data_IF_204397276998
#
_entry.id   IF_204397276998
#
_cell.length_a   1.000
_cell.length_b   1.000
_cell.length_c   1.000
_cell.angle_alpha   90.00
_cell.angle_beta   90.00
_cell.angle_gamma   90.00
#
_symmetry.space_group_name_H-M   'P 1'
#
loop_
_entity.id
_entity.type
_entity.pdbx_description
1 polymer ?
#
# COMPACT_ATOMS: atom_id res chain seq x y z
N UNK A 1 -39.35 -10.48 -3.15
CA UNK A 1 -38.22 -10.79 -2.44
C UNK A 1 -36.99 -10.29 -2.74
N UNK A 2 -36.52 -9.20 -1.86
CA UNK A 2 -35.54 -8.41 -2.56
C UNK A 2 -34.40 -9.31 -1.39
N UNK A 3 -33.53 -9.39 -2.92
CA UNK A 3 -32.01 -9.39 -2.29
C UNK A 3 -31.22 -8.12 -1.08
N UNK A 4 -30.78 -9.02 -0.11
CA UNK A 4 -30.10 -8.01 0.28
C UNK A 4 -28.76 -7.70 -0.25
N UNK A 5 -28.57 -6.06 -0.77
CA UNK A 5 -27.53 -5.53 -1.00
C UNK A 5 -26.47 -6.17 -0.05
N UNK A 6 -25.46 -6.87 -0.21
CA UNK A 6 -24.12 -6.70 0.56
C UNK A 6 -23.30 -5.30 0.49
N UNK A 7 -23.81 -4.55 1.17
CA UNK A 7 -22.65 -3.74 1.49
C UNK A 7 -21.35 -3.92 1.64
N UNK A 8 -20.58 -3.75 0.31
CA UNK A 8 -18.86 -4.27 0.91
C UNK A 8 -18.73 -3.62 1.85
N UNK A 9 -18.19 -3.78 3.00
CA UNK A 9 -17.31 -2.99 3.95
C UNK A 9 -16.28 -2.29 3.72
N UNK A 10 -16.56 -0.81 3.30
CA UNK A 10 -15.00 0.12 3.02
C UNK A 10 -14.21 0.13 4.15
N UNK A 11 -13.21 -0.41 4.39
CA UNK A 11 -11.93 -1.12 5.22
C UNK A 11 -10.93 0.72 5.29
N UNK A 12 -11.54 1.63 5.93
CA UNK A 12 -10.57 2.53 6.63
C UNK A 12 -8.98 2.06 5.69
N UNK A 13 -8.36 3.30 5.24
CA UNK A 13 -7.03 3.44 4.98
C UNK A 13 -6.20 2.64 5.70
N UNK A 14 -5.75 2.37 6.03
CA UNK A 14 -4.27 1.94 6.96
C UNK A 14 -3.44 3.38 7.64
N UNK A 15 -3.32 3.26 8.32
CA UNK A 15 -3.14 4.46 9.35
C UNK A 15 -1.48 5.12 8.71
N UNK A 16 -0.63 4.27 8.27
CA UNK A 16 0.50 4.54 7.55
C UNK A 16 0.16 5.43 6.38
N UNK A 17 -1.01 4.96 5.72
CA UNK A 17 -1.67 5.42 3.88
C UNK A 17 -2.11 7.35 4.38
N UNK A 18 -3.07 7.50 5.36
CA UNK A 18 -3.52 8.28 6.35
C UNK A 18 -2.57 9.34 6.24
N UNK A 19 -1.01 9.13 6.87
CA UNK A 19 -0.06 9.71 7.59
C UNK A 19 0.67 10.20 6.28
N UNK A 20 1.17 9.45 5.57
CA UNK A 20 1.53 9.48 4.42
C UNK A 20 0.80 10.29 3.10
N UNK A 21 -0.63 10.66 3.07
CA UNK A 21 -1.28 10.94 2.53
C UNK A 21 -1.35 13.02 2.85
N UNK A 22 -1.44 12.93 4.33
CA UNK A 22 -1.21 13.72 4.93
C UNK A 22 0.23 14.58 4.79
N UNK A 23 1.48 13.97 4.85
CA UNK A 23 2.60 14.07 4.63
C UNK A 23 2.37 15.20 3.07
N UNK A 24 2.52 14.36 2.17
CA UNK A 24 1.90 14.52 0.47
C UNK A 24 1.09 15.92 0.44
N UNK A 25 0.46 16.22 1.13
CA UNK A 25 -0.89 17.28 1.45
C UNK A 25 0.16 18.72 1.62
N UNK A 26 -0.05 18.72 3.19
CA UNK A 26 1.29 18.92 3.65
C UNK A 26 2.58 19.50 2.99
N UNK A 27 3.04 18.80 2.23
CA UNK A 27 4.38 19.40 1.67
C UNK A 27 4.23 20.29 0.30
N UNK A 28 2.99 19.93 -0.28
CA UNK A 28 1.87 20.70 -1.59
C UNK A 28 1.78 21.89 -1.14
N UNK A 29 1.66 21.76 0.12
CA UNK A 29 1.53 23.80 0.91
C UNK A 29 2.65 24.50 0.70
N UNK A 30 3.59 23.70 1.24
CA UNK A 30 5.11 24.41 1.22
C UNK A 30 5.38 24.17 2.74
N UNK A 31 4.90 23.48 3.61
CA UNK A 31 5.17 22.77 4.97
C UNK A 31 5.80 21.76 5.30
N UNK A 32 7.06 22.17 5.12
CA UNK A 32 8.15 21.21 4.71
C UNK A 32 8.29 20.57 6.22
N UNK A 33 8.87 21.09 6.94
CA UNK A 33 9.16 20.24 8.54
C UNK A 33 7.73 19.34 9.08
N UNK A 34 6.76 19.73 9.06
CA UNK A 34 5.11 18.72 9.61
C UNK A 34 5.61 18.10 8.41
N UNK A 35 5.84 18.16 7.29
CA UNK A 35 5.43 17.51 6.35
C UNK A 35 6.47 16.05 6.01
N UNK A 36 7.75 16.44 6.84
CA UNK A 36 8.75 15.34 7.15
C UNK A 36 8.48 14.79 8.47
N UNK A 37 8.13 15.22 9.36
CA UNK A 37 7.24 14.75 10.54
C UNK A 37 6.27 13.70 10.40
N UNK A 38 5.11 13.81 9.71
CA UNK A 38 4.44 13.18 9.22
C UNK A 38 5.10 12.11 8.44
N UNK A 39 5.88 12.21 7.34
CA UNK A 39 6.12 11.05 6.01
C UNK A 39 7.08 10.40 7.31
N UNK A 40 7.82 10.64 8.17
CA UNK A 40 8.66 9.59 9.09
C UNK A 40 7.58 9.07 10.34
N UNK A 41 6.36 9.31 10.50
CA UNK A 41 5.37 8.77 11.19
C UNK A 41 5.10 7.50 10.38
N UNK A 42 4.47 8.10 8.97
CA UNK A 42 4.06 7.22 8.04
C UNK A 42 4.57 5.83 7.23
N UNK A 43 5.85 6.21 7.44
CA UNK A 43 6.96 5.00 7.09
C UNK A 43 7.18 4.28 8.01
N UNK A 44 7.34 4.85 9.15
CA UNK A 44 7.66 3.68 10.31
C UNK A 44 6.61 3.10 10.56
N UNK A 45 5.37 3.58 10.52
CA UNK A 45 3.93 2.82 10.82
C UNK A 45 3.93 1.57 9.78
N UNK A 46 4.48 1.80 8.10
CA UNK A 46 4.06 1.46 7.09
C UNK A 46 5.50 0.07 7.79
N UNK A 47 6.43 0.53 7.78
CA UNK A 47 7.58 -0.60 7.86
C UNK A 47 7.13 -1.80 8.89
N UNK A 48 6.68 -1.53 10.50
CA UNK A 48 6.24 -2.38 11.18
C UNK A 48 5.11 -2.83 10.97
N UNK A 49 4.25 -2.63 10.16
CA UNK A 49 2.91 -3.39 9.67
C UNK A 49 3.44 -4.24 8.48
N UNK A 50 4.35 -3.85 7.40
CA UNK A 50 5.29 -4.55 6.46
C UNK A 50 6.03 -5.92 6.84
N UNK A 51 6.95 -5.69 8.18
CA UNK A 51 7.75 -6.86 8.56
C UNK A 51 7.00 -8.08 9.44
N UNK A 52 5.91 -7.34 10.18
CA UNK A 52 4.68 -7.99 10.62
C UNK A 52 3.67 -9.28 9.52
N UNK A 53 3.87 -8.78 8.63
CA UNK A 53 3.11 -9.37 7.03
C UNK A 53 3.91 -10.48 6.51
N UNK A 54 5.33 -9.90 6.31
CA UNK A 54 6.41 -11.12 5.86
C UNK A 54 6.66 -11.88 6.86
N UNK A 55 6.57 -11.70 8.37
CA UNK A 55 6.73 -12.72 9.19
C UNK A 55 5.34 -13.54 9.53
N UNK A 56 4.42 -12.99 9.17
CA UNK A 56 3.10 -13.89 9.02
C UNK A 56 3.42 -14.78 7.81
N UNK A 57 3.11 -14.52 6.83
CA UNK A 57 3.30 -15.36 5.73
C UNK A 57 4.32 -16.34 5.55
N UNK A 58 5.92 -15.80 6.05
CA UNK A 58 6.53 -17.16 6.30
C UNK A 58 6.40 -18.41 7.51
N UNK A 59 5.62 -17.54 8.49
CA UNK A 59 5.53 -18.65 9.70
C UNK A 59 4.03 -19.31 9.64
N UNK A 60 2.85 -18.91 8.67
CA UNK A 60 2.07 -20.01 8.03
C UNK A 60 1.56 -19.56 6.69
N UNK A 61 1.36 -20.58 6.26
CA UNK A 61 0.50 -20.79 4.87
C UNK A 61 -1.35 -20.34 5.81
N UNK A 62 -1.25 -19.11 5.55
CA UNK A 62 -2.32 -18.37 5.77
C UNK A 62 -3.28 -17.81 4.33
N UNK A 63 -4.83 -19.32 4.22
CA UNK A 63 -5.39 -19.10 2.90
C UNK A 63 -6.08 -17.71 2.53
N UNK A 64 -6.08 -16.71 2.95
CA UNK A 64 -7.30 -15.79 2.77
C UNK A 64 -6.26 -14.36 2.23
N UNK A 65 -5.74 -14.72 1.37
CA UNK A 65 -4.59 -13.92 0.53
C UNK A 65 -5.02 -12.76 -0.28
N UNK A 66 -6.12 -12.80 -0.87
CA UNK A 66 -6.56 -10.80 -1.38
C UNK A 66 -6.90 -9.86 -1.01
N UNK A 67 -7.75 -9.88 -0.11
CA UNK A 67 -8.38 -8.89 0.57
C UNK A 67 -7.07 -7.95 1.58
N UNK A 68 -6.45 -8.78 2.03
CA UNK A 68 -5.28 -7.99 2.77
C UNK A 68 -4.44 -7.46 2.00
N UNK A 69 -3.99 -7.97 0.36
CA UNK A 69 -3.35 -7.65 -0.39
C UNK A 69 -3.14 -5.89 -0.81
N UNK A 70 -4.43 -5.46 -1.12
CA UNK A 70 -4.73 -4.22 -1.77
C UNK A 70 -4.58 -2.77 -0.58
N UNK A 71 -4.58 -3.32 1.01
CA UNK A 71 -4.41 -2.64 1.90
C UNK A 71 -3.03 -2.31 2.05
N UNK A 72 -2.35 -3.68 2.00
CA UNK A 72 -0.66 -3.23 1.91
C UNK A 72 -0.25 -2.89 0.44
N UNK A 73 -0.75 -2.40 -0.64
CA UNK A 73 0.10 -2.09 -1.59
C UNK A 73 -0.06 -0.04 -2.05
N UNK A 74 -1.48 0.22 -1.07
CA UNK A 74 -0.94 1.70 -0.96
C UNK A 74 0.12 2.23 -0.10
N UNK A 75 0.78 1.93 0.79
CA UNK A 75 2.00 2.66 1.19
C UNK A 75 3.31 3.23 0.01
N UNK A 76 3.86 2.69 -0.46
CA UNK A 76 4.75 2.68 -1.24
C UNK A 76 4.37 3.70 -2.34
N UNK A 77 3.26 3.85 -3.12
CA UNK A 77 3.22 4.68 -3.64
C UNK A 77 3.23 5.76 -3.33
N UNK A 78 2.62 6.14 -2.23
CA UNK A 78 1.80 7.37 -1.66
C UNK A 78 3.42 7.73 -0.60
N UNK A 79 3.75 6.94 -0.57
CA UNK A 79 5.20 7.85 0.33
C UNK A 79 6.58 8.34 -0.82
N UNK A 80 6.25 7.11 -2.16
CA UNK A 80 7.07 8.00 -3.08
C UNK A 80 6.68 9.48 -3.32
N UNK A 81 5.44 9.11 -3.82
CA UNK A 81 4.92 10.55 -3.81
C UNK A 81 5.15 11.95 -2.98
N UNK A 82 4.95 11.57 -1.53
CA UNK A 82 5.37 12.06 -0.19
C UNK A 82 6.70 12.75 -0.09
N UNK A 83 7.56 11.89 -0.57
CA UNK A 83 8.68 11.90 -0.88
C UNK A 83 9.52 12.86 -1.73
N UNK A 84 9.33 13.05 -3.31
CA UNK A 84 8.89 13.53 -4.41
C UNK A 84 9.03 14.53 -4.08
N UNK A 85 7.76 15.23 -3.55
CA UNK A 85 7.39 16.43 -2.95
C UNK A 85 8.10 17.10 -1.89
N UNK A 86 8.21 16.46 -0.58
CA UNK A 86 9.33 16.77 0.24
C UNK A 86 10.02 17.61 -0.28
N UNK A 87 10.89 16.54 -0.93
CA UNK A 87 12.71 16.41 -1.21
C UNK A 87 12.84 17.64 -2.19
N UNK A 88 11.67 17.52 -3.17
CA UNK A 88 11.57 18.78 -4.11
C UNK A 88 12.92 18.44 -5.24
N UNK A 89 13.34 19.54 -5.74
CA UNK A 89 14.63 19.29 -6.92
C UNK A 89 15.89 18.58 -5.43
N UNK A 90 15.93 18.43 -4.35
CA UNK A 90 16.97 17.95 -3.49
C UNK A 90 16.54 16.12 -3.30
N UNK A 91 15.36 15.93 -3.67
CA UNK A 91 15.44 14.40 -3.68
C UNK A 91 16.82 13.92 -4.45
N UNK A 92 17.16 12.98 -3.19
CA UNK A 92 17.89 11.97 -3.13
C UNK A 92 17.46 10.47 -4.55
N UNK A 93 18.32 10.35 -5.44
CA UNK A 93 17.62 9.58 -6.61
C UNK A 93 17.74 8.29 -5.75
N UNK A 94 18.79 8.06 -5.23
CA UNK A 94 18.67 6.32 -4.56
C UNK A 94 17.60 5.80 -3.77
N UNK A 95 17.25 7.00 -2.89
CA UNK A 95 15.78 7.35 -1.80
C UNK A 95 14.81 6.66 -2.93
N UNK A 96 14.57 7.96 -4.02
CA UNK A 96 13.48 8.22 -4.71
C UNK A 96 13.53 6.76 -5.62
N UNK A 97 14.36 6.10 -5.90
CA UNK A 97 14.34 4.80 -7.15
C UNK A 97 14.13 3.79 -5.63
N UNK A 98 14.73 3.92 -4.85
CA UNK A 98 14.46 2.59 -3.93
C UNK A 98 12.61 2.38 -3.77
N UNK A 99 12.14 3.42 -3.01
CA UNK A 99 10.81 3.73 -3.36
C UNK A 99 9.78 3.58 -4.40
N UNK A 100 10.36 3.87 -5.92
CA UNK A 100 9.80 3.53 -6.99
C UNK A 100 9.72 2.11 -7.49
N UNK A 101 10.99 1.66 -6.97
CA UNK A 101 11.22 -0.10 -7.26
C UNK A 101 10.40 -0.87 -6.40
N UNK A 102 10.07 -0.58 -4.84
CA UNK A 102 9.68 -0.80 -3.97
C UNK A 102 7.52 -0.94 -4.67
N UNK A 103 7.44 0.20 -5.05
CA UNK A 103 5.94 0.42 -5.59
C UNK A 103 5.68 -0.40 -6.66
N UNK A 104 6.56 -0.14 -7.30
CA UNK A 104 6.56 -1.31 -8.91
C UNK A 104 6.05 -2.96 -8.46
N UNK A 105 7.18 -3.27 -7.84
CA UNK A 105 7.05 -4.98 -7.21
C UNK A 105 5.88 -5.22 -6.57
N UNK A 106 5.74 -4.27 -6.00
CA UNK A 106 3.87 -4.69 -4.97
C UNK A 106 2.96 -4.17 -5.80
N UNK A 107 2.72 -3.75 -6.94
CA UNK A 107 1.98 -3.91 -7.87
C UNK A 107 2.00 -5.02 -8.95
N UNK A 108 2.94 -5.23 -9.23
CA UNK A 108 3.50 -6.52 -9.89
C UNK A 108 3.05 -7.80 -9.53
N UNK A 109 3.01 -7.93 -8.25
CA UNK A 109 2.84 -8.92 -6.98
C UNK A 109 0.87 -9.14 -7.10
N UNK A 110 0.20 -7.54 -6.71
CA UNK A 110 -0.89 -7.72 -6.79
C UNK A 110 -1.31 -8.20 -7.95
N UNK A 111 -1.10 -7.90 -9.39
CA UNK A 111 -1.64 -8.11 -10.50
C UNK A 111 -1.14 -9.73 -10.93
N UNK A 112 -0.35 -10.07 -10.65
CA UNK A 112 0.38 -11.88 -10.15
C UNK A 112 -1.18 -12.30 -9.42
N UNK A 113 -1.66 -11.61 -8.51
CA UNK A 113 -2.72 -12.54 -7.39
C UNK A 113 -3.43 -12.32 -7.99
N UNK A 114 -4.13 -11.27 -8.60
CA UNK A 114 -5.46 -10.99 -9.36
C UNK A 114 -6.00 -11.98 -10.52
N UNK A 115 -4.50 -12.04 -10.91
CA UNK A 115 -4.80 -12.98 -12.23
C UNK A 115 -4.85 -14.87 -11.89
N UNK A 116 -4.26 -14.66 -11.06
CA UNK A 116 -4.42 -15.91 -10.44
C UNK A 116 -6.09 -16.66 -9.72
N UNK A 117 -6.68 -15.38 -9.16
CA UNK A 117 -7.55 -15.65 -8.81
C UNK A 117 -9.23 -15.70 -9.70
N UNK A 118 -8.94 -15.08 -10.70
CA UNK A 118 -9.48 -15.28 -12.45
C UNK A 118 -9.35 -16.43 -12.82
N UNK A 119 -7.93 -16.98 -13.07
CA UNK A 119 -7.90 -18.49 -13.00
C UNK A 119 -8.91 -19.24 -12.49
N UNK A 120 -9.07 -19.43 -11.41
CA UNK A 120 -9.54 -20.06 -10.53
C UNK A 120 -11.23 -20.14 -10.31
N UNK A 121 -11.81 -18.75 -10.64
CA UNK A 121 -13.10 -18.37 -10.92
C UNK A 121 -13.34 -19.10 -12.00
N UNK A 122 -12.55 -19.63 -13.50
CA UNK A 122 -12.85 -19.71 -14.70
C UNK A 122 -12.99 -21.24 -14.25
N UNK A 123 -12.08 -21.91 -13.82
CA UNK A 123 -11.66 -23.45 -13.68
C UNK A 123 -13.03 -23.94 -12.99
N UNK A 124 -13.85 -23.35 -11.98
CA UNK A 124 -14.56 -23.36 -10.83
C UNK A 124 -16.07 -23.57 -11.63
N UNK A 125 -15.75 -22.95 -12.29
CA UNK A 125 -17.54 -22.63 -13.07
C UNK A 125 -17.45 -23.06 -14.55
N UNK A 126 -16.52 -24.36 -14.75
CA UNK A 126 -16.20 -25.38 -15.78
C UNK A 126 -16.61 -27.18 -15.12
N UNK A 127 -16.72 -27.02 -13.73
CA UNK A 127 -17.27 -28.15 -13.09
C UNK A 127 -18.33 -28.10 -12.63
#
# INVERSE_FOLDING_TARGET
>A
MNKPTTAVPVRPLPLSGLLLALAYAVGMLGFEMPGWALFSAGALTWMMADGRTVVRMLARSAPHHTQRLIAYSTPPAIALLAYMTLAGGQADAVVGGALALHAVLVWALLMGAAYAVSQQTAVSQRI
#
